data_IF_275407734134
#
_entry.id   IF_275407734134
#
_cell.length_a   1.000
_cell.length_b   1.000
_cell.length_c   1.000
_cell.angle_alpha   90.00
_cell.angle_beta   90.00
_cell.angle_gamma   90.00
#
_symmetry.space_group_name_H-M   'P 1'
#
loop_
_entity.id
_entity.type
_entity.pdbx_description
1 polymer ?
#
# COMPACT_ATOMS: atom_id res chain seq x y z
N UNK A 1 -16.24 -1.24 -4.58
CA UNK A 1 -15.18 -0.38 -4.10
C UNK A 1 -15.61 1.08 -5.13
N UNK A 2 -15.87 1.08 -5.76
CA UNK A 2 -16.82 2.63 -6.57
C UNK A 2 -17.30 3.43 -5.68
N UNK A 3 -18.30 2.81 -4.75
CA UNK A 3 -19.26 3.79 -3.50
C UNK A 3 -18.20 4.55 -2.81
N UNK A 4 -17.02 3.24 -1.90
CA UNK A 4 -16.05 3.91 -1.39
C UNK A 4 -15.16 4.82 -1.84
N UNK A 5 -14.66 4.96 -3.04
CA UNK A 5 -13.89 5.32 -3.66
C UNK A 5 -14.39 7.00 -4.00
N UNK A 6 -15.59 7.00 -4.46
CA UNK A 6 -16.55 8.31 -4.45
C UNK A 6 -16.42 8.86 -3.43
N UNK A 7 -16.63 8.07 -1.95
CA UNK A 7 -17.44 8.81 -1.11
C UNK A 7 -15.67 9.13 -0.08
N UNK A 8 -14.43 8.54 -0.46
CA UNK A 8 -13.70 9.52 0.04
C UNK A 8 -13.25 10.54 -0.85
N UNK A 9 -13.14 10.50 -2.80
CA UNK A 9 -12.76 11.65 -3.16
C UNK A 9 -13.62 13.14 -2.72
N UNK A 10 -15.00 13.03 -2.45
CA UNK A 10 -15.72 14.33 -2.37
C UNK A 10 -15.53 15.01 -1.19
N UNK A 11 -15.15 13.90 0.29
CA UNK A 11 -14.99 13.89 1.56
C UNK A 11 -13.58 14.69 1.90
N UNK A 12 -12.46 14.53 1.08
CA UNK A 12 -11.36 15.14 0.76
C UNK A 12 -11.20 16.30 0.17
N UNK A 13 -12.03 16.74 -0.95
CA UNK A 13 -12.61 17.80 -1.15
C UNK A 13 -13.20 18.42 -0.40
N UNK A 14 -14.03 18.26 0.46
CA UNK A 14 -14.77 18.63 1.73
C UNK A 14 -13.79 19.21 2.92
N UNK A 15 -13.23 18.48 2.88
CA UNK A 15 -12.02 18.33 3.86
C UNK A 15 -10.84 19.56 3.24
N UNK A 16 -10.39 19.77 2.47
CA UNK A 16 -9.36 20.42 1.54
C UNK A 16 -7.96 19.65 1.58
N UNK A 17 -8.64 18.46 1.83
CA UNK A 17 -7.13 17.39 1.62
C UNK A 17 -7.37 16.54 0.34
N UNK A 18 -5.50 16.36 0.02
CA UNK A 18 -5.64 15.67 -1.57
C UNK A 18 -6.04 14.19 -1.53
N UNK A 19 -6.52 13.54 -2.19
CA UNK A 19 -7.16 11.91 -2.67
C UNK A 19 -6.04 11.61 -4.18
N UNK A 20 -5.34 10.77 -3.71
CA UNK A 20 -4.88 9.64 -4.49
C UNK A 20 -5.29 8.41 -4.88
N UNK A 21 -5.62 7.74 -5.89
CA UNK A 21 -5.36 6.25 -6.36
C UNK A 21 -4.32 5.19 -6.56
N UNK A 22 -3.71 4.71 -5.97
CA UNK A 22 -2.62 3.74 -6.56
C UNK A 22 -3.18 2.78 -7.39
N UNK A 23 -2.32 2.54 -8.14
CA UNK A 23 -2.62 1.26 -8.96
C UNK A 23 -3.57 -0.16 -8.59
N UNK A 24 -4.42 -0.58 -9.03
CA UNK A 24 -5.16 -2.14 -8.63
C UNK A 24 -4.22 -3.07 -8.58
N UNK A 25 -3.36 -3.38 -8.70
CA UNK A 25 -2.58 -4.70 -8.90
C UNK A 25 -1.23 -4.67 -8.43
N UNK A 26 -1.25 -3.09 -7.66
CA UNK A 26 0.11 -2.55 -6.77
C UNK A 26 0.24 -3.56 -5.66
N UNK A 27 1.40 -4.32 -5.07
CA UNK A 27 1.22 -5.30 -4.10
C UNK A 27 1.66 -4.77 -3.06
N UNK A 28 0.83 -4.51 -2.67
CA UNK A 28 1.13 -3.79 -1.24
C UNK A 28 1.04 -4.97 0.33
N UNK A 29 0.57 -5.73 -0.23
CA UNK A 29 0.88 -6.60 1.07
C UNK A 29 1.87 -7.57 0.89
N UNK A 30 2.15 -8.01 -0.34
CA UNK A 30 3.40 -8.93 -0.27
C UNK A 30 4.66 -8.08 -0.79
N UNK A 31 4.72 -6.68 -1.48
CA UNK A 31 5.79 -6.06 -0.79
C UNK A 31 6.36 -5.63 0.49
N UNK A 32 7.62 -6.25 0.96
CA UNK A 32 8.54 -5.22 1.86
C UNK A 32 8.17 -3.98 2.19
N UNK A 33 7.66 -3.30 2.84
CA UNK A 33 8.00 -1.91 3.09
C UNK A 33 9.15 -1.48 3.36
N UNK A 34 10.47 -2.14 3.79
CA UNK A 34 11.56 -2.12 4.27
C UNK A 34 12.44 -1.66 2.91
N UNK A 35 12.44 -2.81 1.89
CA UNK A 35 13.47 -2.56 0.83
C UNK A 35 12.46 -2.70 -0.52
N UNK A 36 11.46 -3.37 -0.32
CA UNK A 36 10.83 -3.20 -1.63
C UNK A 36 10.68 -4.97 -1.98
N UNK A 37 11.25 -5.81 -1.89
CA UNK A 37 11.31 -6.97 -2.21
C UNK A 37 9.96 -7.69 -2.01
N UNK A 38 9.64 -8.24 -3.30
CA UNK A 38 7.46 -8.94 -3.46
C UNK A 38 7.96 -10.22 -3.28
N UNK A 39 7.57 -11.01 -2.25
CA UNK A 39 7.09 -12.41 -2.53
C UNK A 39 5.74 -12.84 -3.56
N UNK A 40 6.33 -14.23 -4.37
CA UNK A 40 5.82 -14.48 -5.36
C UNK A 40 4.30 -14.76 -5.32
N UNK A 41 4.27 -15.75 -3.51
CA UNK A 41 3.01 -15.91 -3.30
C UNK A 41 2.92 -15.85 -1.54
N UNK A 42 1.83 -15.12 -0.98
CA UNK A 42 1.36 -14.80 0.00
C UNK A 42 -0.29 -15.05 0.35
N UNK A 43 -0.27 -16.45 1.15
CA UNK A 43 -1.43 -17.03 1.43
C UNK A 43 -2.69 -15.89 2.27
N UNK A 44 -3.74 -16.07 1.94
CA UNK A 44 -5.16 -15.21 2.71
C UNK A 44 -4.92 -15.76 4.70
N UNK A 45 -4.30 -16.73 4.78
CA UNK A 45 -4.17 -16.91 6.27
C UNK A 45 -2.43 -16.79 6.56
N UNK A 46 -1.44 -16.29 6.11
CA UNK A 46 -1.14 -15.77 6.34
C UNK A 46 -0.71 -13.93 6.83
N UNK A 47 -0.61 -13.78 8.56
CA UNK A 47 -0.74 -12.39 8.72
C UNK A 47 0.54 -11.98 8.88
N UNK A 48 1.53 -12.81 9.58
CA UNK A 48 2.95 -12.01 9.41
C UNK A 48 3.82 -12.80 8.66
N UNK A 49 4.88 -12.36 7.84
CA UNK A 49 5.78 -13.17 7.43
C UNK A 49 7.56 -12.13 7.36
N UNK A 50 8.80 -13.37 7.13
CA UNK A 50 9.80 -12.24 6.79
C UNK A 50 10.20 -11.87 5.72
N UNK A 51 10.71 -10.46 6.01
CA UNK A 51 11.40 -10.61 4.48
C UNK A 51 12.77 -11.24 4.14
N UNK A 52 13.06 -12.23 3.07
CA UNK A 52 14.40 -12.72 3.00
C UNK A 52 15.59 -11.70 2.13
N UNK A 53 15.20 -10.53 2.40
CA UNK A 53 16.18 -9.68 1.44
C UNK A 53 16.60 -8.23 2.26
N UNK A 54 15.71 -8.35 3.88
CA UNK A 54 16.59 -7.27 4.51
C UNK A 54 16.48 -6.94 5.60
N UNK A 55 16.45 -8.27 6.36
CA UNK A 55 16.39 -9.05 7.67
C UNK A 55 14.78 -8.51 8.51
N UNK A 56 14.21 -7.87 7.48
CA UNK A 56 12.67 -7.31 8.71
C UNK A 56 11.97 -8.23 8.81
N UNK A 57 11.85 -8.97 9.81
CA UNK A 57 11.31 -9.80 10.57
C UNK A 57 9.69 -9.29 11.16
N UNK A 58 8.86 -10.57 11.28
CA UNK A 58 7.68 -10.03 11.55
C UNK A 58 6.75 -8.79 11.12
N UNK A 59 6.82 -9.19 10.03
CA UNK A 59 5.86 -7.99 9.05
C UNK A 59 4.61 -8.64 9.22
N UNK A 60 3.38 -7.86 10.07
CA UNK A 60 2.14 -7.65 9.65
C UNK A 60 1.69 -7.35 8.60
N UNK A 61 0.51 -8.27 8.06
CA UNK A 61 0.62 -7.90 6.17
C UNK A 61 -0.14 -6.77 6.44
N UNK A 62 -1.27 -6.23 6.84
CA UNK A 62 -2.05 -5.36 6.62
C UNK A 62 -1.35 -3.80 7.12
N UNK A 63 -0.51 -4.01 8.54
CA UNK A 63 0.29 -2.85 8.44
C UNK A 63 1.01 -2.54 7.59
N UNK A 64 1.99 -3.85 6.62
CA UNK A 64 2.64 -3.62 5.76
C UNK A 64 1.81 -3.18 4.38
N UNK A 65 0.86 -3.23 4.13
CA UNK A 65 0.08 -2.71 2.99
C UNK A 65 -0.38 -1.91 3.41
N UNK A 66 -0.62 -1.04 4.73
CA UNK A 66 -0.95 0.70 4.70
C UNK A 66 0.67 1.37 4.36
N UNK A 67 2.05 0.75 4.91
CA UNK A 67 3.08 1.68 4.83
C UNK A 67 3.49 1.57 3.19
N UNK A 68 2.86 0.48 2.40
CA UNK A 68 3.08 0.13 0.75
C UNK A 68 2.11 1.43 0.13
N UNK A 69 1.38 1.40 0.66
CA UNK A 69 0.45 2.55 -0.02
C UNK A 69 0.74 3.65 0.75
N UNK A 70 0.86 3.84 1.66
CA UNK A 70 1.29 5.49 1.76
C UNK A 70 2.19 6.19 0.56
N UNK A 71 3.87 4.80 1.22
CA UNK A 71 4.89 5.17 0.27
C UNK A 71 4.34 5.46 -1.36
N UNK A 72 3.67 4.45 -1.87
CA UNK A 72 2.96 4.58 -3.51
C UNK A 72 2.59 6.04 -3.49
N UNK A 73 1.35 6.63 -2.95
CA UNK A 73 0.55 7.91 -2.96
C UNK A 73 1.07 9.05 -2.61
N UNK A 74 2.62 8.94 -1.82
CA UNK A 74 3.26 9.64 -1.69
C UNK A 74 4.24 10.24 -2.96
N UNK A 75 4.69 8.68 -3.56
CA UNK A 75 5.31 8.84 -4.59
C UNK A 75 4.13 10.01 -6.21
N UNK A 76 3.31 9.54 -5.78
CA UNK A 76 2.46 9.88 -6.73
C UNK A 76 2.22 11.05 -6.90
N UNK A 77 1.57 11.55 -5.46
CA UNK A 77 1.52 13.48 -4.76
C UNK A 77 3.41 14.18 -5.42
N UNK A 78 4.34 13.24 -5.44
CA UNK A 78 5.73 13.75 -5.66
C UNK A 78 5.93 13.99 -7.24
N UNK A 79 4.65 13.27 -7.75
CA UNK A 79 5.13 13.65 -9.30
C UNK A 79 5.48 12.31 -10.20
N UNK A 80 5.67 11.47 -9.34
CA UNK A 80 6.19 10.13 -9.83
C UNK A 80 5.29 9.75 -10.53
N UNK A 81 5.14 8.88 -11.61
CA UNK A 81 4.09 7.98 -12.28
C UNK A 81 3.58 6.61 -11.69
N UNK A 82 2.77 6.17 -11.98
CA UNK A 82 1.61 5.38 -11.40
C UNK A 82 2.18 3.99 -11.96
#
# INVERSE_FOLDING_TARGET
WGELVRQLDYKAEWAGRQFVQIDRWYPSSKRCHGCGFVVDSLLLNVRTWDCPDCDTQGIDRDINAARNILQAGTALLAGAES
#
